data_IF_241357966306
#
_entry.id   IF_241357966306
#
_cell.length_a   1.000
_cell.length_b   1.000
_cell.length_c   1.000
_cell.angle_alpha   90.00
_cell.angle_beta   90.00
_cell.angle_gamma   90.00
#
_symmetry.space_group_name_H-M   'P 1'
#
loop_
_entity.id
_entity.type
_entity.pdbx_description
1 polymer ?
#
# COMPACT_ATOMS: atom_id res chain seq x y z
N UNK A 1 -43.77 32.31 3.19
CA UNK A 1 -43.27 31.63 4.18
C UNK A 1 -42.90 30.00 3.80
N UNK A 2 -41.89 29.40 3.43
CA UNK A 2 -41.29 28.79 3.10
C UNK A 2 -40.13 28.00 4.25
N UNK A 3 -40.45 27.57 5.11
CA UNK A 3 -39.25 26.68 6.06
C UNK A 3 -38.64 25.97 4.65
N UNK A 4 -37.17 26.44 4.80
CA UNK A 4 -35.81 25.55 3.83
C UNK A 4 -35.56 24.80 5.01
N UNK A 5 -34.94 23.51 4.93
CA UNK A 5 -34.93 22.57 5.81
C UNK A 5 -33.67 22.20 5.37
N UNK A 6 -32.74 22.80 6.53
CA UNK A 6 -31.09 22.46 6.74
C UNK A 6 -31.23 21.47 7.88
N UNK A 7 -30.90 19.97 6.71
CA UNK A 7 -30.52 19.11 7.47
C UNK A 7 -29.44 18.74 6.28
N UNK A 8 -28.08 18.68 6.05
CA UNK A 8 -27.66 17.65 5.18
C UNK A 8 -26.02 18.39 5.93
N UNK A 9 -25.82 18.21 7.01
CA UNK A 9 -24.44 17.92 7.51
C UNK A 9 -24.21 17.03 8.99
N UNK A 10 -24.59 15.84 8.71
CA UNK A 10 -24.15 15.28 9.88
C UNK A 10 -24.37 13.74 9.39
N UNK A 11 -23.10 13.14 8.46
CA UNK A 11 -22.03 12.15 8.99
C UNK A 11 -20.95 11.71 8.68
N UNK A 12 -20.34 12.54 8.62
CA UNK A 12 -18.82 12.30 8.46
C UNK A 12 -17.70 12.85 8.84
N UNK A 13 -18.31 12.77 10.28
CA UNK A 13 -16.46 13.02 11.42
C UNK A 13 -16.38 11.92 12.13
N UNK A 14 -16.67 10.84 11.91
CA UNK A 14 -16.51 9.59 12.76
C UNK A 14 -15.66 8.07 12.83
N UNK A 15 -15.14 8.35 11.26
CA UNK A 15 -14.23 7.40 10.77
C UNK A 15 -13.26 7.63 11.48
N UNK A 16 -12.72 7.07 12.33
CA UNK A 16 -11.64 6.98 12.89
C UNK A 16 -10.73 6.84 11.93
N UNK A 17 -9.15 7.47 12.08
CA UNK A 17 -8.00 7.03 11.33
C UNK A 17 -7.76 5.74 11.75
N UNK A 18 -7.38 4.72 10.97
CA UNK A 18 -6.76 3.19 11.41
C UNK A 18 -5.43 3.89 11.65
N UNK A 19 -4.74 3.29 12.46
CA UNK A 19 -3.30 3.47 13.04
C UNK A 19 -2.29 3.41 11.83
N UNK A 20 -2.25 2.32 11.02
CA UNK A 20 -1.68 2.42 9.62
C UNK A 20 -2.15 3.63 8.95
N UNK A 21 -2.79 4.57 9.03
CA UNK A 21 -3.18 5.85 8.01
C UNK A 21 -2.39 6.67 8.70
N UNK A 22 -2.39 6.56 10.72
CA UNK A 22 -1.97 7.88 11.14
C UNK A 22 -0.12 7.25 11.58
N UNK A 23 0.92 5.97 10.95
CA UNK A 23 2.09 6.15 10.64
C UNK A 23 2.18 6.35 9.20
N UNK A 24 1.48 5.96 8.31
CA UNK A 24 1.92 6.97 6.77
C UNK A 24 2.00 8.20 6.80
N UNK A 25 0.82 9.14 7.67
CA UNK A 25 0.48 10.21 7.64
C UNK A 25 2.07 11.12 7.77
N UNK A 26 2.62 10.34 9.49
CA UNK A 26 3.55 11.13 9.96
C UNK A 26 4.52 11.11 9.27
N UNK A 27 5.29 9.78 8.22
CA UNK A 27 6.18 9.71 7.36
C UNK A 27 5.74 9.92 6.29
N UNK A 28 5.12 10.37 5.66
CA UNK A 28 4.72 11.15 4.72
C UNK A 28 4.60 12.44 4.95
N UNK A 29 4.42 13.37 6.09
CA UNK A 29 4.51 14.52 6.14
C UNK A 29 5.72 15.09 6.52
N UNK A 30 6.70 14.36 7.12
CA UNK A 30 8.32 14.35 7.52
C UNK A 30 8.91 14.33 6.23
N UNK A 31 8.79 13.92 5.62
CA UNK A 31 9.74 13.96 4.05
C UNK A 31 9.76 15.53 3.16
N UNK A 32 10.22 15.97 2.42
CA UNK A 32 10.50 17.01 1.18
C UNK A 32 9.79 15.98 0.19
N UNK A 33 8.95 16.85 -0.09
CA UNK A 33 7.66 15.75 -1.41
C UNK A 33 8.77 15.83 -2.64
N UNK A 34 9.25 17.39 -3.11
CA UNK A 34 10.13 17.16 -4.30
C UNK A 34 11.14 16.34 -4.49
N UNK A 35 12.13 15.98 -2.97
CA UNK A 35 12.71 14.78 -2.60
C UNK A 35 12.83 13.77 -3.38
N UNK A 36 11.25 13.56 -2.65
CA UNK A 36 10.51 11.88 -2.71
C UNK A 36 10.11 11.85 -3.94
N UNK A 37 9.69 12.80 -5.39
CA UNK A 37 9.47 13.19 -6.62
C UNK A 37 10.52 12.77 -7.01
N UNK A 38 11.95 13.21 -6.61
CA UNK A 38 13.21 12.62 -6.99
C UNK A 38 13.54 11.47 -7.53
N UNK A 39 13.39 10.79 -6.23
CA UNK A 39 13.99 9.54 -6.08
C UNK A 39 13.22 8.32 -6.60
N UNK A 40 11.59 8.67 -7.38
CA UNK A 40 10.99 8.12 -8.22
C UNK A 40 11.95 8.11 -9.48
N UNK A 41 12.36 8.11 -10.24
CA UNK A 41 13.56 7.91 -11.13
C UNK A 41 14.40 6.27 -11.16
N UNK A 42 14.39 6.05 -9.59
CA UNK A 42 15.22 5.21 -9.06
C UNK A 42 14.20 3.75 -9.14
N UNK A 43 13.00 3.67 -8.75
CA UNK A 43 12.34 2.96 -8.90
C UNK A 43 12.29 1.91 -9.94
N UNK A 44 12.71 0.78 -10.22
CA UNK A 44 12.00 -0.50 -10.84
C UNK A 44 10.90 -0.31 -11.70
N UNK A 45 10.00 0.21 -10.99
CA UNK A 45 8.42 0.74 -11.19
C UNK A 45 8.04 1.57 -12.60
N UNK A 46 9.54 2.17 -12.63
CA UNK A 46 9.36 3.10 -13.71
C UNK A 46 9.54 2.73 -15.56
N UNK A 47 9.87 1.99 -15.55
CA UNK A 47 9.73 0.89 -17.11
C UNK A 47 8.68 0.68 -16.98
N UNK A 48 8.21 -0.54 -16.11
CA UNK A 48 6.27 -0.78 -16.17
C UNK A 48 5.94 0.09 -16.68
N UNK A 49 5.90 1.52 -15.73
CA UNK A 49 4.83 2.77 -16.21
C UNK A 49 5.11 2.91 -17.50
N UNK A 50 5.93 3.65 -17.88
CA UNK A 50 6.76 3.72 -19.35
C UNK A 50 6.17 3.06 -20.42
N UNK A 51 5.97 1.71 -19.76
CA UNK A 51 5.69 0.57 -20.76
C UNK A 51 4.14 0.66 -21.20
N UNK A 52 3.28 0.48 -19.76
CA UNK A 52 2.10 0.17 -20.18
C UNK A 52 1.11 1.09 -19.75
N UNK A 53 1.55 2.81 -19.39
CA UNK A 53 0.24 4.09 -18.96
C UNK A 53 0.39 4.48 -19.92
N UNK A 54 -0.77 4.86 -20.24
CA UNK A 54 -1.29 5.89 -21.52
C UNK A 54 -1.19 6.76 -21.55
N UNK A 55 -0.32 7.88 -22.46
CA UNK A 55 0.35 8.70 -22.37
C UNK A 55 -0.76 10.03 -22.61
N UNK A 56 -2.19 9.61 -23.12
CA UNK A 56 -3.06 10.52 -23.78
C UNK A 56 -4.66 10.57 -23.41
N UNK A 57 -4.56 9.59 -21.70
CA UNK A 57 -5.75 9.07 -20.82
C UNK A 57 -4.93 9.20 -19.63
N UNK A 58 -6.34 10.34 -18.42
CA UNK A 58 -6.34 10.30 -17.53
C UNK A 58 -5.51 9.07 -16.67
N UNK A 59 -4.92 9.07 -15.73
CA UNK A 59 -4.19 7.97 -14.57
C UNK A 59 -4.63 8.49 -13.21
N UNK A 60 -5.19 7.29 -12.30
CA UNK A 60 -5.42 7.89 -11.19
C UNK A 60 -4.37 6.74 -10.44
N UNK A 61 -3.33 8.00 -9.24
CA UNK A 61 -2.66 6.80 -8.65
C UNK A 61 -4.10 6.69 -7.44
N UNK A 62 -4.07 5.61 -7.08
CA UNK A 62 -5.67 5.10 -5.71
C UNK A 62 -4.15 5.07 -4.31
N UNK A 63 -4.84 5.47 -3.29
CA UNK A 63 -3.94 5.83 -2.11
C UNK A 63 -2.55 6.39 -2.54
N UNK A 64 -2.46 7.97 -3.15
CA UNK A 64 -1.62 8.84 -3.55
C UNK A 64 -0.85 9.41 -2.41
N UNK A 65 -0.76 9.04 -1.17
CA UNK A 65 -0.38 9.65 0.26
C UNK A 65 0.18 10.82 -0.16
N UNK A 66 1.41 11.15 0.13
CA UNK A 66 1.94 12.43 -0.06
C UNK A 66 1.91 13.07 -2.08
N UNK A 67 1.63 12.26 -2.59
CA UNK A 67 1.29 12.69 -4.45
C UNK A 67 2.22 12.24 -4.31
N UNK A 68 3.77 12.00 -4.53
CA UNK A 68 5.18 11.73 -5.02
C UNK A 68 4.77 11.31 -6.39
N UNK A 69 4.13 10.30 -6.88
CA UNK A 69 3.74 9.85 -7.92
C UNK A 69 2.97 10.18 -8.84
N UNK A 70 2.29 11.39 -8.01
CA UNK A 70 0.91 11.92 -9.36
C UNK A 70 1.89 12.96 -9.69
N UNK A 71 2.94 13.66 -8.51
CA UNK A 71 4.01 15.05 -9.26
C UNK A 71 4.90 14.02 -10.14
N UNK A 72 5.32 12.63 -9.63
CA UNK A 72 6.51 12.74 -11.06
C UNK A 72 5.71 12.39 -12.07
N UNK A 73 4.60 11.34 -12.10
CA UNK A 73 3.48 11.66 -13.28
C UNK A 73 3.56 13.16 -14.27
N UNK A 74 2.70 13.92 -13.52
CA UNK A 74 2.71 15.41 -13.98
C UNK A 74 3.79 16.09 -14.48
N UNK A 75 5.09 15.71 -13.98
CA UNK A 75 6.42 16.64 -14.32
C UNK A 75 6.95 16.36 -15.85
N UNK A 76 6.34 14.89 -16.47
CA UNK A 76 6.59 14.16 -17.26
C UNK A 76 5.79 14.05 -18.21
N UNK A 77 4.07 14.87 -17.84
CA UNK A 77 3.32 15.63 -19.35
C UNK A 77 2.18 14.52 -19.02
N UNK A 78 1.94 13.12 -18.33
CA UNK A 78 0.61 12.70 -18.21
C UNK A 78 -0.33 13.43 -17.04
N UNK A 79 -1.36 12.92 -17.80
CA UNK A 79 -2.34 13.93 -16.75
C UNK A 79 -3.09 13.14 -15.63
N UNK A 80 -2.03 13.16 -14.48
CA UNK A 80 -2.45 12.73 -12.75
C UNK A 80 -3.28 13.28 -12.36
N UNK A 81 -4.09 12.35 -11.83
CA UNK A 81 -5.01 12.40 -9.98
C UNK A 81 -4.52 11.45 -8.94
N UNK A 82 -4.34 12.22 -7.96
CA UNK A 82 -4.56 11.11 -6.62
C UNK A 82 -5.97 11.07 -6.10
N UNK A 83 -5.92 10.18 -5.51
CA UNK A 83 -6.93 9.81 -4.32
C UNK A 83 -6.06 9.29 -3.38
N UNK A 84 -6.68 10.22 -2.16
CA UNK A 84 -5.92 9.44 -0.69
C UNK A 84 -7.40 9.68 0.70
N UNK A 85 -7.19 8.91 1.32
CA UNK A 85 -8.61 9.10 2.66
C UNK A 85 -7.91 10.42 3.48
N UNK A 86 -6.46 10.77 3.32
CA UNK A 86 -6.48 11.62 4.71
C UNK A 86 -5.98 13.02 3.69
N UNK A 87 -6.99 13.71 4.36
CA UNK A 87 -7.03 15.27 4.22
C UNK A 87 -5.71 15.86 4.08
N UNK A 88 -5.26 16.04 5.47
CA UNK A 88 -4.37 16.55 5.45
C UNK A 88 -3.00 16.22 4.04
N UNK A 89 -2.58 14.80 3.95
CA UNK A 89 -1.93 14.37 2.62
C UNK A 89 -2.92 15.21 1.32
N UNK A 90 -3.59 15.12 1.32
CA UNK A 90 -4.25 15.54 -0.16
C UNK A 90 -4.24 16.81 -0.03
N UNK A 91 -4.67 17.95 0.88
CA UNK A 91 -4.16 19.37 0.89
C UNK A 91 -2.63 19.71 0.47
N UNK A 92 -1.77 18.90 1.18
CA UNK A 92 -0.54 19.25 1.21
C UNK A 92 0.14 19.13 -0.70
N UNK A 93 -0.67 17.63 -1.13
CA UNK A 93 -0.38 18.04 -2.25
C UNK A 93 -0.91 18.81 -3.00
N UNK A 94 -2.25 19.01 -2.91
CA UNK A 94 -2.29 19.92 -3.94
C UNK A 94 -1.92 21.53 -3.71
N UNK A 95 -0.91 21.99 -2.80
CA UNK A 95 -0.22 23.17 -2.68
C UNK A 95 1.17 22.90 -3.67
N UNK A 96 1.42 21.44 -2.95
CA UNK A 96 2.60 21.42 -3.82
C UNK A 96 2.93 21.08 -5.07
N UNK A 97 1.83 20.62 -5.93
CA UNK A 97 1.30 20.18 -7.23
C UNK A 97 0.20 20.18 -7.68
N UNK A 98 -0.14 21.72 -8.18
CA UNK A 98 -1.09 22.63 -8.06
C UNK A 98 -1.69 22.15 -9.89
N UNK A 99 -0.77 22.16 -10.54
CA UNK A 99 -1.28 21.49 -11.93
C UNK A 99 -2.37 19.82 -11.81
N UNK A 100 -2.28 19.01 -10.68
CA UNK A 100 -2.34 17.74 -10.77
C UNK A 100 -4.02 17.74 -9.48
N UNK A 101 -4.75 16.98 -10.13
CA UNK A 101 -6.45 16.78 -9.11
C UNK A 101 -5.91 16.05 -7.79
N UNK A 102 -6.18 16.61 -6.74
CA UNK A 102 -6.25 15.35 -5.55
C UNK A 102 -7.64 15.73 -4.93
N UNK A 103 -8.13 14.35 -4.60
CA UNK A 103 -9.50 13.83 -3.61
C UNK A 103 -9.16 13.19 -2.95
N UNK A 104 -9.93 14.08 -1.79
CA UNK A 104 -9.93 13.14 -0.48
C UNK A 104 -10.88 11.98 -0.65
N UNK A 105 -10.98 10.77 -0.52
CA UNK A 105 -11.69 9.85 0.05
C UNK A 105 -10.82 7.94 -0.08
N UNK A 106 -11.89 7.54 -0.41
CA UNK A 106 -12.07 5.56 0.42
C UNK A 106 -12.17 5.44 -0.86
N UNK A 107 -10.85 4.69 -1.41
CA UNK A 107 -10.78 3.91 -2.42
C UNK A 107 -11.35 2.50 -2.62
N UNK A 108 -12.34 2.06 -1.68
CA UNK A 108 -13.57 1.41 -1.85
C UNK A 108 -14.54 1.76 -2.19
N UNK A 109 -14.65 3.01 -2.61
CA UNK A 109 -16.30 3.71 -2.86
C UNK A 109 -15.72 5.31 -3.47
N UNK A 110 -15.12 5.02 -4.56
CA UNK A 110 -14.61 6.65 -4.91
C UNK A 110 -14.93 7.15 -6.07
N UNK A 111 -14.82 8.63 -5.54
CA UNK A 111 -15.92 9.89 -6.06
C UNK A 111 -15.49 10.00 -7.56
N UNK A 112 -15.82 9.04 -7.95
CA UNK A 112 -15.33 9.16 -9.66
C UNK A 112 -16.06 8.64 -10.52
N UNK A 113 -16.48 8.86 -11.77
CA UNK A 113 -17.59 8.53 -12.56
C UNK A 113 -16.94 6.89 -13.01
N UNK A 114 -17.91 6.23 -14.10
CA UNK A 114 -17.51 4.54 -14.22
C UNK A 114 -16.86 5.40 -15.61
N UNK A 115 -15.65 4.62 -15.87
CA UNK A 115 -15.04 4.86 -17.01
C UNK A 115 -14.26 6.48 -17.39
N UNK A 116 -13.90 6.83 -16.19
CA UNK A 116 -13.10 8.07 -15.79
C UNK A 116 -11.74 7.77 -15.90
N UNK A 117 -10.98 6.88 -15.56
CA UNK A 117 -9.69 6.45 -16.14
C UNK A 117 -8.96 6.27 -17.24
N UNK A 118 -8.22 6.23 -17.65
CA UNK A 118 -7.33 5.08 -18.92
C UNK A 118 -6.36 4.20 -18.16
N UNK A 119 -5.97 4.36 -17.04
CA UNK A 119 -5.24 4.04 -15.99
C UNK A 119 -5.27 4.28 -14.20
N UNK A 120 -5.12 3.04 -13.78
CA UNK A 120 -4.77 3.48 -12.05
C UNK A 120 -3.47 2.81 -11.71
N UNK A 121 -2.94 3.03 -10.50
CA UNK A 121 -1.97 2.97 -10.48
C UNK A 121 -2.05 2.79 -8.59
N UNK A 122 -1.74 1.87 -8.20
CA UNK A 122 -2.01 1.36 -7.03
C UNK A 122 -0.61 0.90 -6.19
N UNK A 123 -0.29 1.74 -5.05
CA UNK A 123 1.32 0.99 -4.84
C UNK A 123 1.17 0.55 -3.35
N UNK A 124 1.27 -0.54 -2.97
CA UNK A 124 0.92 -0.92 -1.43
C UNK A 124 -0.31 -0.07 -0.68
N UNK A 125 -1.47 -0.08 -1.33
CA UNK A 125 -2.20 0.69 -0.89
C UNK A 125 -3.77 -0.33 -0.29
N UNK A 126 -4.25 -1.39 -1.00
CA UNK A 126 -5.67 -2.36 -1.24
C UNK A 126 -5.29 -3.19 0.12
N UNK A 127 -3.85 -3.94 -0.16
CA UNK A 127 -3.96 -4.22 1.57
C UNK A 127 -3.57 -4.03 3.20
N UNK A 128 -4.83 -2.43 3.08
CA UNK A 128 -4.95 -2.07 4.32
C UNK A 128 -6.02 -2.17 5.17
N UNK A 129 -6.95 -2.77 3.82
CA UNK A 129 -8.43 -2.89 3.98
C UNK A 129 -8.72 -4.32 4.79
N UNK A 130 -9.34 -4.32 6.58
CA UNK A 130 -9.70 -5.45 6.87
C UNK A 130 -10.17 -6.54 6.66
N UNK A 131 -11.34 -5.76 5.61
CA UNK A 131 -12.05 -6.69 5.09
C UNK A 131 -11.74 -7.57 3.88
N UNK A 132 -10.52 -6.80 3.17
CA UNK A 132 -9.45 -7.49 1.90
C UNK A 132 -10.07 -6.87 0.85
N UNK A 133 -9.05 -6.78 -0.67
CA UNK A 133 -9.01 -6.18 -1.00
C UNK A 133 -10.44 -6.23 -2.27
N UNK A 134 -11.12 -6.42 -2.19
CA UNK A 134 -12.15 -7.11 -3.13
C UNK A 134 -13.29 -5.45 -3.36
N UNK A 135 -13.44 -4.83 -2.46
CA UNK A 135 -14.36 -3.45 -2.88
C UNK A 135 -13.39 -2.78 -3.43
N UNK A 136 -11.66 -2.68 -2.95
CA UNK A 136 -11.06 -1.45 -3.91
C UNK A 136 -10.62 -2.08 -5.27
N UNK A 137 -10.60 -3.32 -5.56
CA UNK A 137 -10.66 -4.08 -6.83
C UNK A 137 -12.47 -3.48 -7.80
N UNK A 138 -13.00 -3.76 -7.47
CA UNK A 138 -14.07 -3.64 -7.76
C UNK A 138 -14.23 -2.22 -8.08
N UNK A 139 -13.99 -1.35 -7.10
CA UNK A 139 -14.07 0.23 -7.91
C UNK A 139 -13.17 0.50 -8.98
N UNK A 140 -12.17 0.15 -8.92
CA UNK A 140 -10.58 0.22 -9.94
C UNK A 140 -11.24 -0.30 -11.10
N UNK A 141 -12.10 -1.39 -11.04
CA UNK A 141 -12.52 -1.94 -12.27
C UNK A 141 -13.75 -0.59 -13.14
N UNK A 142 -14.92 -0.48 -11.76
CA UNK A 142 -15.65 0.83 -12.36
C UNK A 142 -14.90 1.55 -12.97
N UNK A 143 -13.88 2.54 -12.59
CA UNK A 143 -13.86 3.80 -12.49
C UNK A 143 -12.35 3.74 -14.09
N UNK A 144 -11.60 2.31 -14.01
CA UNK A 144 -11.06 2.40 -15.76
C UNK A 144 -12.24 2.18 -16.45
N UNK A 145 -11.34 2.58 -18.05
CA UNK A 145 -12.07 2.38 -19.22
C UNK A 145 -12.62 1.09 -19.59
N UNK A 146 -12.94 0.65 -20.53
CA UNK A 146 -12.68 -0.97 -21.33
C UNK A 146 -11.28 -0.54 -21.87
N UNK A 147 -10.45 -1.75 -21.45
CA UNK A 147 -9.28 -1.40 -22.04
C UNK A 147 -8.23 -1.18 -21.07
N UNK A 148 -8.92 -0.23 -20.35
CA UNK A 148 -7.66 0.17 -19.07
C UNK A 148 -7.09 -0.46 -18.61
N UNK A 149 -5.99 0.06 -17.89
CA UNK A 149 -4.72 -0.64 -17.10
C UNK A 149 -4.83 -0.77 -16.10
N UNK A 150 -4.68 -1.67 -14.61
CA UNK A 150 -4.33 -1.34 -13.36
C UNK A 150 -2.72 -1.89 -13.12
N UNK A 151 -2.32 -0.95 -12.68
CA UNK A 151 -1.14 -1.49 -12.02
C UNK A 151 -0.98 -1.49 -10.76
N UNK A 152 -0.85 -2.65 -10.06
CA UNK A 152 -1.38 -2.95 -8.50
C UNK A 152 0.14 -3.54 -7.67
N UNK A 153 0.85 -3.37 -6.87
CA UNK A 153 1.46 -4.03 -6.37
C UNK A 153 0.79 -4.00 -4.61
N UNK A 154 1.45 -5.24 -4.16
CA UNK A 154 0.67 -6.11 -2.88
C UNK A 154 1.88 -6.41 -1.92
N UNK A 155 2.03 -6.49 -0.99
CA UNK A 155 3.14 -6.93 -0.30
C UNK A 155 3.12 -8.49 0.11
N UNK A 156 4.22 -9.37 -0.31
CA UNK A 156 4.36 -10.60 -1.32
C UNK A 156 4.73 -11.42 0.18
N UNK A 157 3.73 -12.21 0.25
CA UNK A 157 3.70 -13.72 0.88
C UNK A 157 5.02 -14.89 0.60
N UNK A 158 6.21 -14.47 -0.12
CA UNK A 158 6.92 -15.39 -0.54
C UNK A 158 7.28 -16.86 0.14
N UNK A 159 7.95 -17.78 -0.17
CA UNK A 159 8.38 -18.93 -0.12
C UNK A 159 9.90 -18.32 1.38
N UNK A 160 10.33 -18.06 1.19
CA UNK A 160 11.25 -17.35 1.87
C UNK A 160 10.58 -16.29 3.46
N UNK A 161 9.40 -15.82 3.01
CA UNK A 161 8.98 -14.83 4.13
C UNK A 161 8.10 -16.04 4.81
N UNK A 162 7.25 -17.01 4.39
CA UNK A 162 6.60 -17.84 5.24
C UNK A 162 7.87 -18.51 5.89
N UNK A 163 8.54 -19.01 5.41
CA UNK A 163 9.25 -20.00 6.34
C UNK A 163 10.10 -18.85 7.66
N UNK A 164 10.03 -17.69 7.30
CA UNK A 164 11.25 -16.63 8.00
C UNK A 164 10.13 -16.52 9.40
N UNK A 165 8.63 -16.23 8.79
CA UNK A 165 7.56 -16.07 9.87
C UNK A 165 6.89 -17.48 10.78
N UNK A 166 7.24 -18.68 10.61
CA UNK A 166 7.28 -19.60 10.74
C UNK A 166 8.41 -20.25 11.90
N UNK A 167 9.79 -19.66 11.78
CA UNK A 167 10.98 -19.75 12.85
C UNK A 167 10.57 -19.05 13.59
N UNK A 168 10.03 -17.40 12.86
CA UNK A 168 9.60 -16.23 14.30
C UNK A 168 8.63 -16.34 14.94
N UNK A 169 7.89 -17.26 14.86
CA UNK A 169 6.49 -17.73 15.88
C UNK A 169 6.79 -17.86 17.72
N UNK A 170 7.98 -18.29 17.97
CA UNK A 170 8.34 -18.35 19.01
C UNK A 170 8.54 -16.84 19.85
N UNK A 171 9.90 -16.36 18.90
CA UNK A 171 9.70 -14.56 19.27
C UNK A 171 8.41 -13.67 19.18
N UNK A 172 7.93 -14.20 18.21
CA UNK A 172 6.11 -13.31 17.95
C UNK A 172 5.26 -13.67 18.97
N UNK A 173 5.26 -15.16 19.79
CA UNK A 173 4.55 -15.41 20.93
C UNK A 173 4.85 -14.71 22.22
N UNK A 174 5.97 -14.40 22.05
CA UNK A 174 6.68 -13.59 23.90
C UNK A 174 5.58 -12.25 23.53
N UNK A 175 6.31 -11.44 22.16
CA UNK A 175 5.65 -9.81 21.77
C UNK A 175 4.04 -9.98 21.76
N UNK A 176 3.18 -11.09 21.69
CA UNK A 176 1.52 -11.12 21.75
C UNK A 176 1.49 -11.26 23.53
N UNK A 177 2.30 -12.07 24.14
CA UNK A 177 1.65 -12.54 25.60
C UNK A 177 1.64 -10.96 26.56
N UNK A 178 0.27 -10.44 27.05
CA UNK A 178 0.35 -9.58 27.98
C UNK A 178 1.35 -9.65 29.01
N UNK A 179 1.54 -10.71 29.52
CA UNK A 179 1.97 -11.04 30.70
C UNK A 179 3.02 -10.76 30.55
N UNK A 180 3.95 -11.45 29.62
CA UNK A 180 5.35 -11.67 29.04
C UNK A 180 5.73 -10.04 28.98
N UNK A 181 5.00 -9.12 28.15
CA UNK A 181 5.35 -7.58 27.79
C UNK A 181 5.53 -6.99 29.13
N UNK A 182 4.36 -7.38 30.14
CA UNK A 182 4.81 -6.43 31.56
C UNK A 182 6.12 -6.69 32.10
N UNK A 183 6.80 -7.76 31.97
CA UNK A 183 7.76 -8.16 32.54
C UNK A 183 8.62 -7.79 32.09
N UNK A 184 8.65 -7.37 30.70
CA UNK A 184 9.78 -6.64 29.96
C UNK A 184 9.60 -5.14 30.00
N UNK A 185 8.13 -4.63 30.67
CA UNK A 185 8.32 -3.09 30.71
C UNK A 185 8.04 -2.63 29.64
N UNK A 186 7.20 -3.65 28.37
CA UNK A 186 6.48 -3.10 27.15
C UNK A 186 5.15 -2.57 27.51
N UNK A 187 5.09 -1.60 26.83
CA UNK A 187 3.42 -1.17 26.99
C UNK A 187 2.14 -1.86 26.35
N UNK A 188 1.23 -2.39 26.73
CA UNK A 188 0.34 -3.10 26.58
C UNK A 188 -0.87 -3.12 26.23
N UNK A 189 -1.32 -1.31 25.91
CA UNK A 189 -2.33 -0.99 25.37
C UNK A 189 -3.71 -1.48 26.22
N UNK A 190 -5.00 -1.35 25.59
CA UNK A 190 -6.14 -1.65 26.08
C UNK A 190 -6.52 -3.07 25.37
N UNK A 191 -6.28 -3.15 23.91
CA UNK A 191 -7.01 -4.05 22.72
C UNK A 191 -5.84 -5.12 22.68
N UNK A 192 -6.60 -6.35 22.82
CA UNK A 192 -5.43 -7.75 22.77
C UNK A 192 -5.38 -7.54 21.26
N UNK A 193 -4.15 -8.94 20.95
CA UNK A 193 -3.56 -9.33 19.72
C UNK A 193 -5.26 -9.94 19.15
N UNK A 194 -5.85 -11.55 19.72
CA UNK A 194 -6.90 -11.83 19.53
C UNK A 194 -8.06 -10.38 19.23
N UNK A 195 -8.36 -9.66 19.77
CA UNK A 195 -9.51 -9.07 19.29
C UNK A 195 -9.17 -8.40 17.87
N UNK A 196 -7.60 -7.47 17.61
CA UNK A 196 -7.49 -7.25 16.59
C UNK A 196 -7.49 -8.42 15.22
N UNK A 197 -7.41 -9.46 15.21
CA UNK A 197 -7.52 -11.14 14.59
C UNK A 197 -9.01 -11.03 14.39
N UNK A 198 -9.68 -10.54 15.41
CA UNK A 198 -11.23 -10.94 15.08
C UNK A 198 -11.51 -10.22 13.45
N UNK A 199 -11.02 -8.96 12.95
CA UNK A 199 -11.56 -7.95 12.11
C UNK A 199 -10.72 -8.28 11.15
N UNK A 200 -10.27 -9.69 11.20
CA UNK A 200 -9.34 -10.02 9.39
C UNK A 200 -10.31 -11.11 9.05
N UNK A 201 -9.67 -11.39 8.07
CA UNK A 201 -10.35 -12.72 6.87
C UNK A 201 -9.44 -13.76 7.98
N UNK A 202 -10.01 -14.86 8.38
CA UNK A 202 -8.86 -15.75 9.27
C UNK A 202 -7.71 -16.27 8.56
N UNK A 203 -8.02 -16.74 7.69
CA UNK A 203 -7.48 -17.52 6.85
C UNK A 203 -6.38 -16.94 5.39
N UNK A 204 -6.22 -15.58 5.89
CA UNK A 204 -5.25 -14.77 5.28
C UNK A 204 -3.57 -14.42 6.11
N UNK A 205 -2.73 -14.11 5.89
CA UNK A 205 -1.77 -13.78 6.51
C UNK A 205 -1.66 -12.34 6.94
N UNK A 206 -1.12 -12.07 7.57
CA UNK A 206 -1.73 -10.27 7.91
C UNK A 206 -0.36 -9.69 9.09
N UNK A 207 0.07 -8.94 8.79
CA UNK A 207 0.87 -7.83 9.73
C UNK A 207 0.08 -7.52 10.65
N UNK A 208 0.15 -6.60 12.05
CA UNK A 208 0.19 -5.80 13.27
C UNK A 208 0.69 -5.34 13.91
N UNK A 209 0.43 -3.62 14.01
CA UNK A 209 1.44 -2.82 14.76
C UNK A 209 0.86 -2.60 16.04
N UNK A 210 1.74 -2.45 17.08
CA UNK A 210 1.32 -1.98 18.54
C UNK A 210 0.86 -0.16 18.43
N UNK A 211 -0.23 0.16 18.70
CA UNK A 211 -0.91 1.63 18.58
C UNK A 211 -0.86 2.18 19.70
N UNK A 212 -1.41 3.21 20.31
CA UNK A 212 -1.82 3.97 21.93
C UNK A 212 -2.79 3.08 22.25
N UNK A 213 -4.11 2.75 21.88
CA UNK A 213 -4.99 1.55 22.00
C UNK A 213 -5.03 0.01 22.33
N UNK A 214 -3.36 -0.76 21.95
CA UNK A 214 -2.94 -1.67 21.78
C UNK A 214 -2.82 -2.26 20.08
N UNK A 215 -2.98 -3.67 20.29
CA UNK A 215 -2.75 -3.84 18.67
C UNK A 215 -3.83 -3.91 17.67
N UNK A 216 -3.21 -3.43 16.72
CA UNK A 216 -4.51 -3.30 15.52
C UNK A 216 -3.86 -3.60 14.02
N UNK A 217 -4.78 -4.14 13.22
CA UNK A 217 -3.88 -4.60 11.78
C UNK A 217 -3.52 -3.80 11.42
N UNK A 218 -2.30 -4.05 10.61
CA UNK A 218 -1.68 -3.07 9.56
C UNK A 218 -2.25 -3.53 8.11
N UNK A 219 -2.15 -4.40 7.39
CA UNK A 219 -1.69 -5.16 6.40
C UNK A 219 -2.19 -6.48 6.09
N UNK A 220 -2.19 -7.00 4.97
CA UNK A 220 -2.46 -8.25 4.72
C UNK A 220 -0.94 -8.61 3.68
N UNK A 221 -0.71 -9.60 3.85
CA UNK A 221 0.41 -10.68 3.04
C UNK A 221 -0.69 -11.44 2.12
N UNK A 222 0.20 -11.12 0.43
CA UNK A 222 -0.38 -12.17 -0.18
C UNK A 222 0.47 -13.16 -0.73
N UNK A 223 -0.18 -14.25 -1.67
CA UNK A 223 0.63 -14.86 -2.66
C UNK A 223 0.17 -15.14 -3.55
N UNK A 224 0.44 -15.02 -4.57
CA UNK A 224 0.67 -15.20 -5.84
C UNK A 224 -1.29 -15.61 -6.40
N UNK A 225 -1.50 -16.99 -5.97
CA UNK A 225 -2.73 -17.56 -6.01
C UNK A 225 -4.03 -16.65 -5.51
N UNK A 226 -3.81 -16.11 -4.08
CA UNK A 226 -4.64 -15.31 -3.91
C UNK A 226 -4.74 -14.28 -4.47
N UNK A 227 -3.91 -13.86 -5.18
CA UNK A 227 -4.19 -12.29 -5.48
C UNK A 227 -4.68 -12.47 -7.26
N UNK A 228 -4.42 -14.11 -8.06
CA UNK A 228 -4.63 -13.51 -9.19
C UNK A 228 -6.73 -14.30 -8.97
N UNK A 229 -6.65 -14.97 -7.82
CA UNK A 229 -7.79 -15.25 -7.64
C UNK A 229 -9.06 -14.22 -7.47
N UNK A 230 -8.43 -13.39 -6.55
CA UNK A 230 -8.76 -11.73 -6.27
C UNK A 230 -9.27 -11.18 -7.77
N UNK A 231 -8.32 -11.27 -8.31
CA UNK A 231 -7.93 -10.04 -9.75
C UNK A 231 -9.34 -10.78 -10.54
N UNK A 232 -8.81 -11.99 -10.88
CA UNK A 232 -10.05 -12.92 -11.99
C UNK A 232 -11.48 -12.46 -11.32
N UNK A 233 -11.71 -12.79 -9.69
CA UNK A 233 -13.44 -12.17 -9.47
C UNK A 233 -13.42 -11.33 -9.37
N UNK A 234 -12.79 -10.26 -9.66
CA UNK A 234 -13.04 -8.79 -10.23
C UNK A 234 -12.92 -8.60 -11.39
N UNK A 235 -12.64 -9.59 -12.23
CA UNK A 235 -12.83 -9.13 -14.01
C UNK A 235 -11.94 -8.94 -14.39
N UNK A 236 -10.40 -8.65 -13.86
CA UNK A 236 -9.73 -8.24 -14.28
C UNK A 236 -8.52 -9.53 -15.12
N UNK A 237 -8.06 -8.97 -16.45
CA UNK A 237 -7.16 -9.88 -16.73
C UNK A 237 -6.06 -9.94 -16.65
N UNK A 238 -5.33 -10.20 -16.50
CA UNK A 238 -3.66 -10.44 -16.20
C UNK A 238 -2.87 -10.52 -17.25
N UNK A 239 -2.05 -9.29 -17.35
CA UNK A 239 -1.66 -9.09 -18.60
C UNK A 239 0.33 -10.03 -17.94
N UNK A 240 0.51 -9.42 -16.93
CA UNK A 240 1.95 -9.35 -16.55
C UNK A 240 1.89 -9.69 -15.02
N UNK A 241 2.52 -10.66 -14.69
CA UNK A 241 3.32 -10.20 -12.83
C UNK A 241 4.33 -10.64 -12.78
N UNK A 242 4.85 -10.11 -11.22
CA UNK A 242 6.45 -10.23 -11.43
C UNK A 242 6.28 -9.86 -9.81
N UNK A 243 7.45 -10.40 -9.49
CA UNK A 243 8.16 -9.56 -7.96
C UNK A 243 9.26 -8.90 -7.70
N UNK A 244 9.09 -7.66 -7.29
CA UNK A 244 9.80 -6.63 -7.18
C UNK A 244 10.56 -6.63 -5.58
N UNK A 245 11.34 -5.16 -5.24
CA UNK A 245 12.29 -4.58 -4.19
C UNK A 245 12.80 -5.75 -3.80
N UNK A 246 13.22 -6.81 -4.76
CA UNK A 246 14.86 -7.81 -3.82
C UNK A 246 15.45 -7.87 -2.21
N UNK A 247 15.95 -6.62 -2.79
CA UNK A 247 17.02 -6.60 -2.19
C UNK A 247 15.58 -5.60 -0.68
N UNK A 248 15.18 -5.24 -0.67
CA UNK A 248 14.23 -4.57 0.52
C UNK A 248 13.34 -5.53 1.15
N UNK A 249 13.02 -7.09 0.41
CA UNK A 249 12.52 -8.17 0.69
C UNK A 249 13.50 -8.92 1.55
N UNK A 250 15.11 -9.25 0.86
CA UNK A 250 16.21 -9.84 1.96
C UNK A 250 16.11 -8.73 3.08
N UNK A 251 16.33 -7.56 2.99
CA UNK A 251 16.35 -7.18 4.72
C UNK A 251 15.05 -7.00 5.42
N UNK A 252 13.80 -6.97 4.74
CA UNK A 252 12.91 -7.35 5.35
C UNK A 252 12.89 -8.83 6.40
N UNK A 253 13.33 -9.73 5.64
CA UNK A 253 13.13 -11.62 5.72
C UNK A 253 14.52 -11.48 7.23
N UNK A 254 15.88 -10.57 6.57
CA UNK A 254 16.68 -11.24 7.33
C UNK A 254 17.67 -9.97 8.33
N UNK A 255 16.61 -8.80 8.13
CA UNK A 255 17.13 -7.76 8.88
C UNK A 255 18.35 -7.26 9.15
N UNK A 256 19.28 -6.36 10.35
CA UNK A 256 19.92 -5.92 10.06
C UNK A 256 21.80 -6.96 9.40
N UNK A 257 21.90 -8.72 9.76
CA UNK A 257 22.13 -9.13 9.12
C UNK A 257 22.78 -8.99 7.66
N UNK A 258 21.28 -8.71 7.10
CA UNK A 258 21.44 -8.48 5.34
C UNK A 258 21.73 -7.18 4.90
N UNK A 259 21.69 -6.05 5.79
CA UNK A 259 21.46 -4.77 5.32
C UNK A 259 21.05 -3.41 6.60
N UNK A 260 21.23 -2.29 5.83
CA UNK A 260 19.67 -1.27 6.44
C UNK A 260 19.41 -0.88 5.30
N UNK A 261 18.15 -0.16 5.42
CA UNK A 261 17.50 0.59 4.61
C UNK A 261 17.89 2.51 4.51
N UNK A 262 18.31 2.97 3.71
CA UNK A 262 18.83 4.18 3.58
C UNK A 262 17.66 4.81 3.56
N UNK A 263 16.95 5.89 4.23
CA UNK A 263 15.59 6.37 4.31
C UNK A 263 16.28 8.10 3.16
N UNK A 264 17.39 8.48 3.21
CA UNK A 264 17.71 9.69 2.91
C UNK A 264 17.94 9.26 1.17
N UNK A 265 18.51 7.95 0.64
CA UNK A 265 18.71 7.70 -0.63
C UNK A 265 17.34 6.78 -1.02
N UNK A 266 16.40 6.49 -0.58
CA UNK A 266 15.00 5.76 -0.41
C UNK A 266 15.76 3.91 -1.42
N UNK A 267 16.57 3.38 -0.62
CA UNK A 267 17.01 2.66 -1.27
C UNK A 267 17.68 1.35 -0.33
N UNK A 268 17.53 0.25 -0.45
CA UNK A 268 18.35 -0.81 0.37
C UNK A 268 19.77 -0.89 0.09
N UNK A 269 20.39 -1.02 1.45
CA UNK A 269 21.79 -1.14 1.61
C UNK A 269 22.20 -2.56 1.72
N UNK A 270 22.58 -3.56 1.22
CA UNK A 270 22.94 -4.99 1.78
C UNK A 270 24.28 -4.93 2.12
N UNK A 271 24.92 -5.62 3.40
CA UNK A 271 25.34 -5.89 3.85
C UNK A 271 26.43 -6.63 2.88
N UNK A 272 27.54 -7.91 3.05
CA UNK A 272 27.87 -8.28 2.55
C UNK A 272 27.02 -9.79 2.41
N UNK A 273 27.02 -10.16 3.96
CA UNK A 273 25.88 -11.38 3.56
C UNK A 273 24.42 -11.23 3.06
N UNK A 274 24.10 -10.25 2.73
CA UNK A 274 22.61 -9.75 2.01
C UNK A 274 22.91 -9.82 0.66
N UNK A 275 24.36 -9.19 0.30
CA UNK A 275 24.29 -9.76 -1.27
C UNK A 275 25.12 -10.66 -1.49
N UNK A 276 25.16 -11.92 -0.35
CA UNK A 276 25.42 -13.33 -1.14
C UNK A 276 23.83 -14.09 -0.81
N UNK A 277 23.16 -13.58 0.31
CA UNK A 277 21.81 -13.76 -0.09
C UNK A 277 20.97 -13.30 -1.35
N UNK A 278 20.96 -12.41 -2.06
CA UNK A 278 20.98 -11.74 -3.23
C UNK A 278 21.19 -12.58 -4.60
N UNK A 279 22.50 -13.32 -4.26
CA UNK A 279 23.02 -14.21 -5.02
C UNK A 279 22.74 -15.44 -5.28
N UNK A 280 22.37 -15.81 -3.97
CA UNK A 280 22.05 -17.67 -3.32
C UNK A 280 20.15 -17.66 -3.84
N UNK A 281 19.32 -16.68 -3.62
CA UNK A 281 18.20 -16.84 -3.42
C UNK A 281 17.19 -15.94 -4.75
N UNK A 282 16.26 -16.60 -5.32
CA UNK A 282 15.93 -15.95 -6.57
C UNK A 282 15.10 -15.06 -6.05
N UNK A 283 14.81 -13.53 -7.27
CA UNK A 283 13.72 -12.69 -6.76
C UNK A 283 12.38 -12.82 -5.89
N UNK A 284 12.16 -14.39 -7.24
CA UNK A 284 10.42 -14.80 -6.77
C UNK A 284 10.43 -15.51 -5.83
N UNK A 285 11.50 -15.20 -4.97
CA UNK A 285 10.94 -15.91 -3.00
C UNK A 285 11.44 -15.03 -2.33
N UNK A 286 12.26 -13.96 -2.54
CA UNK A 286 12.58 -13.07 -1.70
C UNK A 286 12.32 -12.05 -1.60
N UNK A 287 11.49 -11.29 -2.79
CA UNK A 287 11.11 -9.84 -3.25
C UNK A 287 9.82 -9.57 -2.40
N UNK A 288 9.94 -8.65 -2.09
CA UNK A 288 9.07 -7.83 -1.37
C UNK A 288 7.57 -7.91 -1.89
N UNK A 289 7.60 -7.12 -2.42
CA UNK A 289 5.94 -6.35 -3.39
C UNK A 289 5.58 -7.63 -4.61
N UNK A 290 4.24 -8.18 -4.67
CA UNK A 290 4.12 -8.53 -6.06
C UNK A 290 3.75 -8.05 -6.78
N UNK A 291 3.90 -7.34 -7.53
CA UNK A 291 3.73 -6.58 -8.96
C UNK A 291 2.51 -7.09 -10.03
N UNK A 292 0.95 -6.70 -10.25
CA UNK A 292 0.60 -6.58 -11.45
C UNK A 292 0.06 -6.24 -12.58
N UNK A 293 0.40 -5.99 -13.59
CA UNK A 293 -0.09 -5.73 -14.38
C UNK A 293 -1.89 -6.45 -15.07
N UNK A 294 -2.90 -5.40 -15.33
CA UNK A 294 -3.97 -5.79 -15.05
C UNK A 294 -4.90 -5.15 -16.34
N UNK A 295 -5.80 -5.49 -17.09
CA UNK A 295 -6.54 -4.76 -18.04
C UNK A 295 -7.82 -4.96 -17.54
N UNK A 296 -8.91 -4.29 -17.31
CA UNK A 296 -10.03 -4.22 -17.73
C UNK A 296 -10.95 -4.46 -19.19
N UNK A 297 -11.55 -5.93 -19.08
CA UNK A 297 -12.18 -6.28 -20.50
C UNK A 297 -13.34 -5.68 -20.57
#
# INVERSE_FOLDING_TARGET
MKKINENHDEDNSDKQMPAAGLVFEKSFMSADLEQLIGHCDHYELVDCFKKWLPTHQPILEAGSGSGRWVGWFTKRGWQAAGLDWSTTLCERARLAIPEARFEVGDMREMPFDSGEFGAIVSLGAIEHSPEGPMRSLKEYYRVLRPGGIAIITVPYLGPVRKLMRFIGRPKMFVKKNKLLRILFGKNTGSRSFRDAQKEIIAHYSADYLMAENGWEFFQYLFTKPQMCAFLAEANFEIIEEFVEFTEEGILHNFGRIAGIFDFEEGKASLSWAGRILRKALPASSTGHMLCYIVMKK
#
